data_IF_264864249310
#
_entry.id   IF_264864249310
#
_cell.length_a   1.000
_cell.length_b   1.000
_cell.length_c   1.000
_cell.angle_alpha   90.00
_cell.angle_beta   90.00
_cell.angle_gamma   90.00
#
_symmetry.space_group_name_H-M   'P 1'
#
loop_
_entity.id
_entity.type
_entity.pdbx_description
1 polymer ?
#
# COMPACT_ATOMS: atom_id res chain seq x y z
N UNK A 1 10.53 -6.61 0.46
CA UNK A 1 10.00 -5.21 0.13
C UNK A 1 9.40 -4.91 1.58
N UNK A 2 8.26 -3.47 1.86
CA UNK A 2 7.75 -3.49 3.01
C UNK A 2 6.34 -2.94 2.72
N UNK A 3 5.39 -3.19 4.00
CA UNK A 3 4.05 -3.01 4.25
C UNK A 3 3.61 -2.64 5.62
N UNK A 4 2.42 -1.76 6.16
CA UNK A 4 2.01 -1.67 7.08
C UNK A 4 1.25 -2.66 7.80
N UNK A 5 1.54 -3.09 8.78
CA UNK A 5 0.89 -3.96 9.46
C UNK A 5 -0.55 -3.47 9.18
N UNK A 6 -1.19 -2.24 10.16
CA UNK A 6 -2.46 -2.12 10.22
C UNK A 6 -2.58 -0.70 9.42
N UNK A 7 -4.11 -0.44 9.25
CA UNK A 7 -4.95 0.85 8.99
C UNK A 7 -4.03 2.09 10.68
N UNK A 8 -3.40 3.13 9.46
CA UNK A 8 -3.22 4.31 10.37
C UNK A 8 -3.35 5.63 9.48
N UNK A 9 -4.04 6.64 10.57
CA UNK A 9 -4.00 7.85 10.42
C UNK A 9 -3.27 8.69 11.50
N UNK A 10 -2.70 10.02 10.25
CA UNK A 10 -1.88 11.12 10.85
C UNK A 10 -2.69 12.20 10.36
N UNK A 11 -2.09 13.56 10.99
CA UNK A 11 -2.90 14.73 10.63
C UNK A 11 -1.67 16.21 10.85
N UNK A 12 -1.42 16.43 9.26
CA UNK A 12 -0.72 17.98 9.64
C UNK A 12 -1.21 19.18 9.21
N UNK A 13 -1.50 20.65 9.88
CA UNK A 13 -2.11 21.74 9.19
C UNK A 13 -0.87 22.43 8.73
N UNK A 14 -1.16 23.03 7.68
CA UNK A 14 -0.42 23.62 6.96
C UNK A 14 -1.13 24.62 6.34
N UNK A 15 -0.85 26.37 6.58
CA UNK A 15 -1.51 27.21 6.69
C UNK A 15 -2.76 27.58 6.19
N UNK A 16 -3.20 27.04 7.96
CA UNK A 16 -4.31 26.76 7.55
C UNK A 16 -4.90 25.26 7.30
N UNK A 17 -4.74 25.07 6.46
CA UNK A 17 -5.03 23.75 5.36
C UNK A 17 -4.64 22.52 6.63
N UNK A 18 -6.18 21.71 6.85
CA UNK A 18 -5.76 20.30 7.15
C UNK A 18 -5.40 19.29 6.43
N UNK A 19 -4.48 18.24 6.63
CA UNK A 19 -4.25 17.13 5.48
C UNK A 19 -4.07 16.03 6.65
N UNK A 20 -5.15 15.04 6.63
CA UNK A 20 -5.20 14.10 7.01
C UNK A 20 -5.03 13.33 6.07
N UNK A 21 -3.88 12.08 6.24
CA UNK A 21 -3.04 10.97 5.98
C UNK A 21 -3.80 9.60 6.28
N UNK A 22 -4.47 9.18 6.06
CA UNK A 22 -4.96 8.06 5.96
C UNK A 22 -4.00 6.14 5.10
N UNK A 23 -3.08 5.78 5.80
CA UNK A 23 -2.50 4.79 5.52
C UNK A 23 -3.29 3.51 5.36
N UNK A 24 -3.43 2.16 4.71
CA UNK A 24 -4.58 1.00 4.82
C UNK A 24 -3.91 0.49 4.26
N UNK A 25 -3.34 -1.00 4.41
CA UNK A 25 -2.87 -2.08 3.99
C UNK A 25 -4.26 -2.72 2.89
N UNK A 26 -3.54 -2.88 1.70
CA UNK A 26 -4.62 -3.20 -0.07
C UNK A 26 -3.57 -4.27 -0.30
N UNK A 27 -3.97 -5.23 -0.55
CA UNK A 27 -3.44 -6.49 -1.43
C UNK A 27 -3.92 -5.81 -3.07
N UNK A 28 -4.61 -5.97 -3.83
CA UNK A 28 -5.13 -5.31 -4.61
C UNK A 28 -5.60 -4.29 -5.09
N UNK A 29 -5.84 -3.63 -6.34
CA UNK A 29 -6.57 -2.25 -7.22
C UNK A 29 -7.83 -2.41 -6.60
N UNK A 30 -8.43 -3.56 -6.30
CA UNK A 30 -9.86 -3.83 -6.07
C UNK A 30 -10.31 -3.22 -5.06
N UNK A 31 -9.06 -3.79 -4.21
CA UNK A 31 -9.65 -3.20 -2.59
C UNK A 31 -8.97 -1.75 -2.54
N UNK A 32 -7.99 -1.41 -3.49
CA UNK A 32 -7.66 -0.28 -2.60
C UNK A 32 -8.58 0.80 -3.31
N UNK A 33 -9.21 0.68 -4.52
CA UNK A 33 -10.75 1.46 -4.56
C UNK A 33 -11.55 1.37 -4.13
N UNK A 34 -12.06 -0.12 -3.30
CA UNK A 34 -13.02 0.05 -2.90
C UNK A 34 -12.95 0.65 -0.86
N UNK A 35 -11.55 0.95 -0.75
CA UNK A 35 -10.83 1.61 0.39
C UNK A 35 -11.28 3.23 0.28
N UNK A 36 -10.90 3.15 -0.83
CA UNK A 36 -10.71 4.85 -1.75
C UNK A 36 -12.19 6.01 -1.61
N UNK A 37 -13.42 4.64 -2.19
CA UNK A 37 -14.74 4.94 -2.12
C UNK A 37 -15.09 5.27 -0.78
N UNK A 38 -14.82 3.90 0.07
CA UNK A 38 -15.68 4.41 1.35
C UNK A 38 -14.74 5.64 2.46
N UNK A 39 -13.43 6.18 1.94
CA UNK A 39 -13.15 7.39 2.43
C UNK A 39 -13.51 8.52 1.68
N UNK A 40 -13.55 8.32 0.64
CA UNK A 40 -14.44 9.93 -0.25
C UNK A 40 -16.07 9.75 0.34
N UNK A 41 -16.30 8.72 0.64
CA UNK A 41 -17.83 8.54 1.58
C UNK A 41 -18.18 9.02 2.75
N UNK A 42 -17.07 8.57 3.41
CA UNK A 42 -16.43 9.11 5.20
C UNK A 42 -16.08 11.10 4.68
N UNK A 43 -15.19 11.61 4.26
CA UNK A 43 -14.65 12.83 3.98
C UNK A 43 -15.72 13.57 2.28
N UNK A 44 -16.52 13.27 2.66
CA UNK A 44 -17.44 13.60 1.65
C UNK A 44 -17.80 15.24 1.47
N UNK A 45 -17.54 15.84 2.35
CA UNK A 45 -17.65 17.66 2.69
C UNK A 45 -15.83 18.32 2.45
N UNK A 46 -14.74 17.35 2.63
CA UNK A 46 -13.64 17.58 1.73
C UNK A 46 -13.56 18.52 0.76
N UNK A 47 -12.45 19.34 0.78
CA UNK A 47 -12.03 19.95 -0.47
C UNK A 47 -11.69 19.02 -1.45
N UNK A 48 -10.41 18.23 -1.12
CA UNK A 48 -9.94 17.06 -2.06
C UNK A 48 -9.88 15.69 -1.10
N UNK A 49 -9.62 14.88 -1.45
CA UNK A 49 -9.64 13.55 -1.07
C UNK A 49 -8.40 12.51 -2.11
N UNK A 50 -7.48 13.45 -2.24
CA UNK A 50 -5.89 12.64 -2.83
C UNK A 50 -6.16 11.20 -2.46
N UNK A 51 -5.74 10.63 -3.93
CA UNK A 51 -4.92 9.40 -3.61
C UNK A 51 -3.59 8.61 -4.02
N UNK A 52 -3.03 7.48 -3.55
CA UNK A 52 -2.09 6.96 -4.05
C UNK A 52 -1.90 5.29 -3.81
N UNK A 53 -1.80 4.62 -4.62
CA UNK A 53 -1.54 3.15 -4.19
C UNK A 53 -0.29 2.15 -4.91
N UNK A 54 -0.05 1.23 -4.16
CA UNK A 54 0.86 0.57 -4.47
C UNK A 54 0.62 -1.04 -4.12
N UNK A 55 0.05 -1.39 -4.69
CA UNK A 55 -0.38 -3.15 -4.74
C UNK A 55 0.28 -4.37 -5.60
N UNK A 56 -0.32 -5.40 -5.52
CA UNK A 56 0.40 -6.55 -5.89
C UNK A 56 0.05 -6.62 -7.62
N UNK A 57 -1.04 -6.06 -7.99
CA UNK A 57 -1.33 -5.82 -9.64
C UNK A 57 -1.67 -4.95 -10.01
N UNK A 58 -0.40 -3.76 -9.58
CA UNK A 58 -0.36 -2.71 -10.12
C UNK A 58 -0.59 -1.20 -8.84
N UNK A 59 -0.27 -0.20 -9.61
CA UNK A 59 0.03 1.14 -9.04
C UNK A 59 -0.75 2.49 -9.76
N UNK A 60 -1.36 3.22 -8.96
CA UNK A 60 -1.84 4.37 -9.53
C UNK A 60 -1.99 5.63 -8.41
N UNK A 61 -2.19 6.62 -8.82
CA UNK A 61 -2.77 8.19 -8.14
C UNK A 61 -3.44 8.94 -8.46
N UNK A 62 -4.25 9.84 -8.14
CA UNK A 62 -4.99 10.78 -8.44
C UNK A 62 -5.25 11.71 -7.85
N UNK A 63 -4.84 13.52 -8.15
CA UNK A 63 -4.83 14.28 -7.97
C UNK A 63 -5.93 15.18 -6.83
N UNK A 64 -7.37 14.45 -7.52
CA UNK A 64 -9.07 14.95 -6.81
C UNK A 64 -9.27 16.18 -7.08
N UNK A 65 -8.99 16.75 -8.07
CA UNK A 65 -8.92 18.21 -8.70
C UNK A 65 -7.74 19.19 -8.47
N UNK A 66 -7.12 19.09 -7.77
CA UNK A 66 -5.45 19.75 -7.21
C UNK A 66 -5.21 19.97 -8.48
N UNK A 67 -4.44 20.83 -8.66
CA UNK A 67 -3.23 21.15 -9.54
C UNK A 67 -2.35 19.78 -9.98
N UNK A 68 -2.53 19.58 -11.38
CA UNK A 68 -1.76 18.38 -12.16
C UNK A 68 -0.58 17.71 -11.63
N UNK A 69 -0.25 16.97 -11.06
CA UNK A 69 1.00 16.68 -10.21
C UNK A 69 1.02 16.92 -8.96
N UNK A 70 0.66 17.46 -8.46
CA UNK A 70 0.77 18.47 -7.06
C UNK A 70 0.50 17.36 -5.65
N UNK A 71 -0.28 16.44 -6.06
CA UNK A 71 -1.25 16.05 -4.81
C UNK A 71 -0.68 14.44 -4.85
N UNK A 72 -1.09 13.41 -5.83
CA UNK A 72 -1.31 11.86 -5.58
C UNK A 72 0.33 11.58 -6.64
N UNK A 73 0.99 12.77 -7.46
CA UNK A 73 2.41 11.98 -8.01
C UNK A 73 3.26 12.45 -6.75
N UNK A 74 2.97 13.56 -5.89
CA UNK A 74 4.57 13.37 -4.69
C UNK A 74 3.66 12.09 -3.26
N UNK A 75 2.79 12.14 -3.18
CA UNK A 75 1.86 10.86 -2.89
C UNK A 75 2.62 9.49 -2.34
N UNK A 76 2.54 9.27 -4.20
CA UNK A 76 3.16 8.17 -4.81
C UNK A 76 4.72 7.50 -4.70
N UNK A 77 5.24 9.06 -4.89
CA UNK A 77 6.54 8.86 -4.74
C UNK A 77 7.00 8.54 -3.39
N UNK A 78 6.13 9.19 -2.15
CA UNK A 78 6.99 8.56 -0.98
C UNK A 78 6.59 7.25 -0.85
N UNK A 79 5.68 6.72 -0.93
CA UNK A 79 5.37 5.27 -1.17
C UNK A 79 6.19 4.27 -1.75
N UNK A 80 7.00 4.62 -2.89
CA UNK A 80 8.05 4.03 -3.46
C UNK A 80 9.59 4.36 -3.07
N UNK A 81 9.63 5.41 -2.40
CA UNK A 81 10.95 5.99 -1.87
C UNK A 81 11.50 5.37 -0.16
N UNK A 82 10.21 4.58 -0.09
CA UNK A 82 10.22 3.89 1.50
C UNK A 82 9.96 2.22 1.11
N UNK A 83 9.88 1.81 -0.10
CA UNK A 83 9.47 0.69 -0.60
C UNK A 83 8.55 -0.15 0.19
N UNK A 84 7.46 0.85 0.17
CA UNK A 84 6.05 0.38 0.45
C UNK A 84 5.11 -0.42 -0.58
N UNK A 85 4.83 -1.51 -0.25
CA UNK A 85 4.06 -2.43 -0.99
C UNK A 85 2.57 -2.63 -0.33
N UNK A 86 1.88 -2.94 -1.36
CA UNK A 86 0.16 -3.41 -0.69
C UNK A 86 -0.22 -2.49 0.83
N UNK A 87 -0.48 -1.13 -0.17
CA UNK A 87 -0.69 -0.02 0.53
C UNK A 87 -1.60 0.98 -0.56
N UNK A 88 -2.65 1.63 0.22
CA UNK A 88 -3.30 2.39 -0.08
C UNK A 88 -3.59 3.69 0.92
N UNK A 89 -3.11 4.60 0.45
CA UNK A 89 -2.49 5.80 0.70
C UNK A 89 -3.89 6.93 0.19
N UNK A 90 -4.56 7.46 1.28
CA UNK A 90 -5.73 8.75 0.87
C UNK A 90 -5.30 10.09 2.30
N UNK A 91 -4.79 10.68 1.20
CA UNK A 91 -4.56 12.44 1.54
C UNK A 91 -6.01 13.12 1.79
N UNK A 92 -6.86 13.61 2.35
CA UNK A 92 -8.11 14.32 3.32
C UNK A 92 -7.69 15.65 2.98
N UNK A 93 -8.12 16.64 2.49
CA UNK A 93 -7.81 18.20 3.00
C UNK A 93 -8.63 19.09 2.66
N UNK A 94 -8.85 19.68 3.94
CA UNK A 94 -9.79 20.78 4.05
C UNK A 94 -9.01 22.27 3.55
N UNK A 95 -9.09 22.91 2.74
CA UNK A 95 -8.83 24.28 2.28
C UNK A 95 -8.95 25.45 3.31
N UNK A 96 -8.01 25.75 4.11
CA UNK A 96 -7.85 26.64 5.20
C UNK A 96 -8.11 28.00 4.50
N UNK A 97 -8.32 29.03 3.50
CA UNK A 97 -8.88 30.17 3.08
C UNK A 97 -7.37 30.43 2.76
N UNK A 98 -6.26 29.99 2.77
CA UNK A 98 -4.93 30.34 2.39
C UNK A 98 -4.06 29.31 1.09
N UNK A 99 -3.43 29.93 0.06
CA UNK A 99 -3.39 29.16 -1.15
C UNK A 99 -1.89 28.64 -0.81
N UNK A 100 -1.61 27.87 -1.14
CA UNK A 100 -0.11 27.05 -0.86
C UNK A 100 0.87 27.27 -1.96
N UNK A 101 0.08 27.33 -3.37
CA UNK A 101 0.86 26.96 -4.24
C UNK A 101 1.18 26.14 -4.92
N UNK A 102 1.94 25.41 -6.07
CA UNK A 102 1.78 24.06 -6.63
C UNK A 102 2.97 23.34 -5.21
N UNK A 103 4.27 24.48 -5.45
CA UNK A 103 5.26 23.92 -4.66
C UNK A 103 4.99 23.33 -3.01
N UNK A 104 3.86 24.44 -2.58
CA UNK A 104 3.73 24.02 -1.20
C UNK A 104 2.95 22.63 -1.08
N UNK A 105 1.73 22.89 -2.23
CA UNK A 105 1.07 21.44 -2.12
C UNK A 105 1.95 20.11 -2.59
N UNK A 106 2.88 20.43 -3.02
CA UNK A 106 3.82 18.61 -3.75
C UNK A 106 4.55 18.81 -1.81
N UNK A 107 4.82 19.70 -1.37
CA UNK A 107 5.66 19.59 0.13
C UNK A 107 4.59 19.22 1.20
N UNK A 108 3.22 19.47 1.18
CA UNK A 108 2.66 19.29 2.25
C UNK A 108 1.78 17.68 1.85
N UNK A 109 1.59 17.16 0.36
CA UNK A 109 1.20 15.97 0.36
C UNK A 109 2.00 14.88 1.27
N UNK A 110 3.70 14.97 0.09
CA UNK A 110 4.62 13.90 0.79
C UNK A 110 5.10 14.59 2.12
N UNK A 111 4.40 15.77 2.61
CA UNK A 111 4.98 15.62 4.25
C UNK A 111 3.95 14.67 4.91
N UNK A 112 2.45 15.14 4.59
CA UNK A 112 1.47 13.79 5.49
C UNK A 112 1.88 12.67 5.41
N UNK A 113 2.31 11.76 3.87
CA UNK A 113 2.61 10.46 3.97
C UNK A 113 3.62 10.24 4.66
N UNK A 114 4.89 11.11 5.14
CA UNK A 114 6.28 11.09 5.83
C UNK A 114 5.63 10.94 6.70
N UNK A 115 5.18 11.25 7.64
CA UNK A 115 4.36 11.18 9.10
C UNK A 115 3.66 10.25 9.34
N UNK A 116 2.49 9.63 8.29
CA UNK A 116 1.79 8.69 8.89
C UNK A 116 2.89 7.19 8.18
N UNK A 117 3.99 7.12 7.92
CA UNK A 117 4.89 6.46 7.45
C UNK A 117 5.63 6.41 8.86
N UNK A 118 5.92 7.53 9.54
CA UNK A 118 6.64 7.30 10.72
C UNK A 118 6.17 6.79 11.90
N UNK A 119 5.02 7.09 12.12
CA UNK A 119 3.94 6.57 12.85
C UNK A 119 3.18 5.26 12.36
N UNK A 120 3.70 4.30 11.83
CA UNK A 120 3.58 2.90 10.83
C UNK A 120 4.31 1.50 11.64
N UNK A 121 3.46 0.66 11.89
CA UNK A 121 4.12 -0.12 12.12
C UNK A 121 4.97 -0.76 10.94
N UNK A 122 5.92 -1.06 10.38
CA UNK A 122 6.36 -1.41 9.05
C UNK A 122 6.62 -3.17 9.52
N UNK A 123 6.30 -4.07 8.64
CA UNK A 123 6.84 -5.25 8.24
C UNK A 123 7.15 -5.59 6.86
N UNK A 124 8.52 -6.52 6.98
CA UNK A 124 8.99 -6.69 5.83
C UNK A 124 8.24 -8.02 5.13
N UNK A 125 8.25 -7.60 3.61
CA UNK A 125 8.05 -8.99 2.73
C UNK A 125 8.75 -9.89 1.84
N UNK A 126 8.69 -10.93 1.94
CA UNK A 126 9.74 -11.69 1.19
C UNK A 126 8.73 -12.51 0.20
N UNK A 127 8.62 -12.29 -1.60
CA UNK A 127 8.34 -12.85 -2.64
C UNK A 127 9.00 -14.42 -2.38
N UNK A 128 7.94 -15.14 -2.84
CA UNK A 128 7.72 -16.54 -2.82
C UNK A 128 7.52 -17.12 -3.75
N UNK A 129 8.64 -17.98 -4.58
CA UNK A 129 8.05 -18.44 -6.11
C UNK A 129 7.20 -20.00 -5.17
N UNK A 130 6.04 -20.06 -6.12
CA UNK A 130 5.53 -21.12 -5.26
C UNK A 130 5.17 -22.04 -6.70
N UNK A 131 6.15 -23.46 -6.44
CA UNK A 131 5.84 -24.45 -6.86
C UNK A 131 5.43 -25.66 -6.58
N UNK A 132 3.92 -26.54 -7.47
CA UNK A 132 3.37 -27.50 -7.40
C UNK A 132 3.83 -28.73 -8.08
N UNK A 133 4.65 -29.31 -7.08
CA UNK A 133 5.13 -30.75 -7.40
C UNK A 133 3.59 -31.47 -7.56
N UNK A 134 4.20 -32.66 -8.64
CA UNK A 134 2.93 -33.65 -8.19
C UNK A 134 4.52 -34.73 -8.82
N UNK A 135 4.51 -36.04 -8.03
CA UNK A 135 5.64 -37.01 -7.91
C UNK A 135 5.05 -38.13 -7.50
N UNK A 136 5.54 -39.68 -7.32
CA UNK A 136 5.11 -40.48 -6.96
C UNK A 136 5.47 -40.82 -5.54
N UNK A 137 4.79 -41.66 -4.55
CA UNK A 137 5.12 -41.91 -3.20
C UNK A 137 6.48 -42.36 -2.63
N UNK A 138 6.71 -43.62 -3.85
CA UNK A 138 8.28 -43.56 -3.83
C UNK A 138 9.17 -42.72 -4.06
N UNK A 139 9.20 -41.76 -4.20
CA UNK A 139 9.91 -40.48 -4.50
C UNK A 139 10.05 -39.46 -3.00
N UNK A 140 8.98 -39.82 -2.09
CA UNK A 140 8.88 -38.74 -1.02
C UNK A 140 10.37 -38.25 -0.53
N UNK A 141 10.84 -39.49 -0.19
CA UNK A 141 12.45 -38.94 0.68
C UNK A 141 12.91 -38.50 -0.07
N UNK A 142 13.26 -39.02 -1.50
CA UNK A 142 14.23 -37.72 -2.14
C UNK A 142 13.72 -36.18 -2.04
N UNK A 143 12.44 -36.11 -2.29
CA UNK A 143 11.64 -34.54 -2.54
C UNK A 143 12.03 -34.05 -1.03
N UNK A 144 11.77 -34.63 -0.18
CA UNK A 144 11.73 -34.11 1.20
C UNK A 144 13.34 -33.66 1.14
N UNK A 145 14.26 -34.46 0.65
CA UNK A 145 15.85 -34.05 1.30
C UNK A 145 15.92 -32.91 0.51
N UNK A 146 15.22 -33.15 -0.81
CA UNK A 146 15.93 -31.60 -1.59
C UNK A 146 15.04 -30.31 -0.90
N UNK A 147 14.01 -30.31 -0.69
CA UNK A 147 13.08 -29.37 0.01
C UNK A 147 14.37 -28.64 1.12
N UNK A 148 14.63 -29.58 2.11
CA UNK A 148 15.51 -28.97 3.30
C UNK A 148 16.74 -28.57 2.89
N UNK A 149 17.32 -29.46 1.70
CA UNK A 149 18.73 -29.08 0.98
C UNK A 149 18.88 -27.59 0.41
N UNK A 150 17.75 -26.97 -0.43
CA UNK A 150 17.43 -26.28 -1.28
C UNK A 150 17.14 -25.08 -0.22
N UNK A 151 16.79 -24.88 1.45
CA UNK A 151 16.25 -23.88 1.95
C UNK A 151 14.42 -23.74 1.35
N UNK A 152 13.97 -24.34 0.39
CA UNK A 152 12.45 -24.82 0.11
C UNK A 152 11.77 -24.74 1.39
N UNK A 153 10.43 -24.12 1.65
CA UNK A 153 9.62 -23.86 2.37
C UNK A 153 8.19 -24.88 1.82
N UNK A 154 7.53 -25.70 2.18
CA UNK A 154 6.73 -26.35 2.13
C UNK A 154 5.68 -25.92 2.62
N UNK A 155 4.62 -25.29 1.70
CA UNK A 155 3.46 -24.68 2.23
C UNK A 155 2.38 -25.78 2.37
N UNK A 156 2.18 -26.25 1.79
CA UNK A 156 1.22 -27.95 1.78
C UNK A 156 1.36 -29.02 0.82
N UNK A 157 0.80 -30.17 1.36
CA UNK A 157 1.17 -31.58 1.27
C UNK A 157 -0.14 -32.33 1.02
N UNK A 158 -0.37 -32.98 0.40
CA UNK A 158 -1.72 -33.86 -0.16
C UNK A 158 -1.14 -34.97 -0.52
N UNK A 159 -1.86 -36.04 0.31
CA UNK A 159 -1.68 -37.31 -0.33
C UNK A 159 -2.78 -38.05 -1.25
N UNK A 160 -3.08 -38.20 -2.52
CA UNK A 160 -3.95 -38.97 -3.34
C UNK A 160 -3.85 -40.05 -3.73
N UNK A 161 -5.01 -41.30 -3.32
CA UNK A 161 -4.52 -42.35 -4.01
C UNK A 161 -5.19 -42.44 -5.13
N UNK A 162 -4.88 -43.21 -6.35
CA UNK A 162 -5.41 -43.37 -7.83
C UNK A 162 -6.49 -44.52 -7.45
N UNK A 163 -7.68 -44.34 -7.70
CA UNK A 163 -8.46 -45.82 -7.32
C UNK A 163 -8.53 -46.07 -9.07
#
# INVERSE_FOLDING_TARGET
MKTIKNAIQSEINVKKSQFICSLVPTETKAESKAVIQKFREQYSDATHNCTAYIVSDGEGFDDDGEPGGTAGKPMINVLRKNELHNVTAIVTRYFGGIKLGAGGLVRAYSKSIMEAVGEAEILEIEEYDVYKLIFEYSNIRIVDSEVRNNNLSQIHLFHQTLI
#
